data_IF_405590389595
#
_entry.id   IF_405590389595
#
_cell.length_a   1.000
_cell.length_b   1.000
_cell.length_c   1.000
_cell.angle_alpha   90.00
_cell.angle_beta   90.00
_cell.angle_gamma   90.00
#
_symmetry.space_group_name_H-M   'P 1'
#
loop_
_entity.id
_entity.type
_entity.pdbx_description
1 polymer ?
#
# COMPACT_ATOMS: atom_id res chain seq x y z
N UNK A 1 -14.32 36.22 61.61
CA UNK A 1 -15.26 35.04 60.72
C UNK A 1 -14.53 34.52 59.18
N UNK A 2 -13.92 33.36 59.36
CA UNK A 2 -13.50 32.70 58.57
C UNK A 2 -14.32 31.88 58.30
N UNK A 3 -14.74 31.47 56.78
CA UNK A 3 -15.48 30.75 56.03
C UNK A 3 -15.21 29.72 55.48
N UNK A 4 -14.67 28.42 56.22
CA UNK A 4 -14.32 26.93 56.19
C UNK A 4 -14.97 26.72 54.84
N UNK A 5 -14.17 26.64 53.37
CA UNK A 5 -14.34 26.07 51.82
C UNK A 5 -14.35 24.72 52.03
N UNK A 6 -15.26 23.49 52.43
CA UNK A 6 -15.15 22.42 52.50
C UNK A 6 -14.67 21.91 50.71
N UNK A 7 -13.54 20.91 50.79
CA UNK A 7 -12.99 20.51 49.50
C UNK A 7 -14.27 19.74 48.72
N UNK A 8 -14.35 19.90 47.67
CA UNK A 8 -15.25 18.61 47.14
C UNK A 8 -15.20 17.56 46.89
N UNK A 9 -16.01 16.27 47.20
CA UNK A 9 -15.54 14.83 47.44
C UNK A 9 -15.44 14.34 45.85
N UNK A 10 -14.22 13.71 45.66
CA UNK A 10 -13.77 13.10 44.31
C UNK A 10 -14.23 11.88 44.94
N UNK A 11 -15.70 11.76 43.64
CA UNK A 11 -16.32 10.36 43.95
C UNK A 11 -15.60 9.16 43.52
N UNK A 12 -14.96 8.40 44.31
CA UNK A 12 -14.11 7.32 43.67
C UNK A 12 -14.99 6.13 42.59
N UNK A 13 -14.18 6.56 41.68
CA UNK A 13 -14.93 5.48 40.33
C UNK A 13 -14.47 3.93 40.77
N UNK A 14 -15.83 3.08 41.01
CA UNK A 14 -15.58 2.02 41.32
C UNK A 14 -14.39 1.20 40.21
N UNK A 15 -13.33 0.34 40.54
CA UNK A 15 -12.92 -0.13 39.29
C UNK A 15 -14.17 -1.46 38.99
N UNK A 16 -13.69 -1.11 37.45
CA UNK A 16 -14.63 -2.25 36.84
C UNK A 16 -13.73 -3.64 36.71
N UNK A 17 -14.91 -4.87 37.06
CA UNK A 17 -14.66 -6.27 37.39
C UNK A 17 -13.78 -6.61 36.57
N UNK A 18 -12.10 -7.22 36.73
CA UNK A 18 -11.57 -7.96 35.82
C UNK A 18 -11.77 -9.00 34.50
N UNK A 19 -13.15 -9.48 34.65
CA UNK A 19 -13.78 -9.87 33.72
C UNK A 19 -14.19 -9.42 32.41
N UNK A 20 -14.37 -7.94 32.81
CA UNK A 20 -14.77 -6.88 31.84
C UNK A 20 -13.88 -6.03 31.26
N UNK A 21 -12.71 -6.07 31.89
CA UNK A 21 -11.79 -5.19 31.81
C UNK A 21 -10.77 -6.23 30.37
N UNK A 22 -11.02 -7.50 31.23
CA UNK A 22 -10.31 -8.83 29.92
C UNK A 22 -11.47 -8.68 28.58
N UNK A 23 -12.58 -8.84 28.80
CA UNK A 23 -13.59 -8.74 27.70
C UNK A 23 -13.49 -7.56 26.65
N UNK A 24 -13.17 -5.94 27.08
CA UNK A 24 -12.95 -4.83 26.19
C UNK A 24 -11.37 -4.98 25.52
N UNK A 25 -10.43 -5.50 26.35
CA UNK A 25 -9.04 -5.64 25.82
C UNK A 25 -9.30 -6.84 24.45
N UNK A 26 -10.05 -8.13 24.57
CA UNK A 26 -10.15 -8.95 23.55
C UNK A 26 -10.66 -8.58 22.59
N UNK A 27 -11.71 -7.39 22.80
CA UNK A 27 -12.53 -6.75 21.54
C UNK A 27 -11.52 -5.94 20.80
N UNK A 28 -11.05 -5.25 21.14
CA UNK A 28 -10.09 -4.50 20.50
C UNK A 28 -8.95 -5.26 20.18
N UNK A 29 -8.26 -5.63 20.21
CA UNK A 29 -7.54 -7.12 19.25
C UNK A 29 -8.11 -7.50 18.40
N UNK A 30 -9.22 -7.76 18.25
CA UNK A 30 -10.20 -7.92 17.08
C UNK A 30 -10.70 -7.12 15.81
N UNK A 31 -9.92 -5.97 16.51
CA UNK A 31 -10.58 -4.70 15.15
C UNK A 31 -9.75 -4.30 14.42
N UNK A 32 -8.23 -4.71 15.07
CA UNK A 32 -6.91 -4.80 13.75
C UNK A 32 -7.36 -5.42 12.74
N UNK A 33 -7.79 -4.68 11.58
CA UNK A 33 -8.08 -5.17 10.36
C UNK A 33 -6.55 -5.21 9.91
N UNK A 34 -5.76 -6.29 8.97
CA UNK A 34 -4.77 -7.11 8.81
C UNK A 34 -4.67 -6.27 7.39
N UNK A 35 -3.10 -5.23 7.29
CA UNK A 35 -2.95 -5.13 6.02
C UNK A 35 -2.20 -6.24 5.52
N UNK A 36 -2.44 -6.82 4.48
CA UNK A 36 -1.59 -7.27 3.62
C UNK A 36 -0.63 -6.84 3.07
N UNK A 37 0.58 -7.15 3.03
CA UNK A 37 1.62 -6.78 1.38
C UNK A 37 2.33 -7.48 1.72
N UNK A 38 2.73 -8.33 0.33
CA UNK A 38 3.71 -8.91 -0.21
C UNK A 38 3.97 -8.94 -1.36
N UNK A 39 5.69 -9.12 -1.51
CA UNK A 39 6.48 -8.54 -2.81
C UNK A 39 7.07 -9.67 -2.91
N UNK A 40 7.46 -10.47 -3.95
CA UNK A 40 8.11 -11.66 -4.06
C UNK A 40 8.61 -11.70 -6.05
N UNK A 41 10.18 -11.18 -5.67
CA UNK A 41 11.41 -11.63 -6.81
C UNK A 41 10.88 -13.46 -7.02
N UNK A 42 11.22 -13.64 -8.89
CA UNK A 42 10.86 -14.82 -9.23
C UNK A 42 12.44 -14.99 -9.54
N UNK A 43 13.20 -13.85 -9.70
CA UNK A 43 14.78 -13.79 -10.19
C UNK A 43 15.31 -12.43 -9.72
N UNK A 44 16.95 -12.16 -9.50
CA UNK A 44 17.08 -11.04 -9.56
C UNK A 44 17.12 -10.12 -10.46
N UNK A 45 16.08 -9.24 -9.74
CA UNK A 45 16.33 -7.76 -10.58
C UNK A 45 16.73 -6.27 -11.13
N UNK A 46 18.09 -6.59 -10.81
CA UNK A 46 18.83 -5.97 -10.41
C UNK A 46 19.46 -5.52 -12.00
N UNK A 47 19.24 -5.96 -13.25
CA UNK A 47 19.60 -6.09 -14.46
C UNK A 47 19.00 -5.34 -15.19
N UNK A 48 17.40 -5.34 -14.75
CA UNK A 48 16.30 -4.67 -15.47
C UNK A 48 16.59 -2.99 -14.83
N UNK A 49 16.75 -1.96 -15.88
CA UNK A 49 16.70 -0.76 -15.94
C UNK A 49 15.51 -0.23 -16.32
N UNK A 50 15.40 -0.41 -17.50
CA UNK A 50 14.45 -0.04 -18.44
C UNK A 50 13.02 -0.69 -18.53
N UNK A 51 12.14 -0.20 -17.50
CA UNK A 51 10.79 -0.62 -17.03
C UNK A 51 10.00 0.08 -17.63
N UNK A 52 8.71 -0.39 -18.62
CA UNK A 52 7.61 0.33 -18.97
C UNK A 52 6.36 0.10 -18.68
N UNK A 53 5.71 0.95 -18.26
CA UNK A 53 4.25 0.75 -16.99
C UNK A 53 3.57 0.55 -18.21
N UNK A 54 2.53 -0.55 -18.25
CA UNK A 54 1.57 -0.63 -19.05
C UNK A 54 -0.07 0.22 -18.67
N UNK A 55 -0.35 1.23 -19.62
CA UNK A 55 -1.49 1.91 -19.24
C UNK A 55 -2.65 1.16 -19.20
N UNK A 56 -3.27 1.34 -18.07
CA UNK A 56 -4.63 0.77 -18.24
C UNK A 56 -5.61 1.73 -18.81
N UNK A 57 -6.45 1.22 -19.61
CA UNK A 57 -7.54 1.65 -19.92
C UNK A 57 -8.47 2.79 -19.07
N UNK A 58 -8.73 1.65 -17.85
CA UNK A 58 -9.57 2.42 -17.06
C UNK A 58 -9.20 2.68 -15.82
N UNK A 59 -8.32 3.21 -15.50
CA UNK A 59 -6.87 3.43 -14.67
C UNK A 59 -7.53 5.34 -14.54
N UNK A 60 -9.23 5.59 -13.68
CA UNK A 60 -9.00 7.31 -13.71
C UNK A 60 -8.28 7.54 -12.76
N UNK A 61 -7.08 6.86 -11.57
CA UNK A 61 -6.70 7.93 -10.90
C UNK A 61 -5.17 7.90 -11.58
N UNK A 62 -4.16 7.67 -12.74
CA UNK A 62 -3.31 7.76 -13.19
C UNK A 62 -2.38 6.82 -12.37
N UNK A 63 -2.67 5.61 -11.91
CA UNK A 63 -1.64 4.82 -11.22
C UNK A 63 -0.29 4.99 -11.56
N UNK A 64 -0.46 4.20 -13.14
CA UNK A 64 0.79 4.41 -14.40
C UNK A 64 1.68 5.73 -14.18
N UNK A 65 1.39 5.93 -14.14
CA UNK A 65 2.11 7.76 -13.63
C UNK A 65 3.37 7.65 -12.33
N UNK A 66 2.13 7.33 -11.16
CA UNK A 66 2.66 7.14 -9.83
C UNK A 66 3.70 5.69 -9.84
N UNK A 67 3.40 5.02 -10.52
CA UNK A 67 4.55 3.96 -11.02
C UNK A 67 5.50 4.60 -11.63
N UNK A 68 5.37 4.97 -12.37
CA UNK A 68 6.96 5.91 -12.81
C UNK A 68 7.85 6.60 -12.01
N UNK A 69 7.11 7.37 -11.18
CA UNK A 69 7.24 8.23 -10.50
C UNK A 69 8.52 7.93 -9.80
N UNK A 70 7.54 6.46 -9.05
CA UNK A 70 8.56 5.54 -7.94
C UNK A 70 9.71 4.94 -8.41
N UNK A 71 9.28 3.94 -9.56
CA UNK A 71 10.09 3.83 -10.31
C UNK A 71 11.71 4.43 -10.24
N UNK A 72 11.04 5.67 -10.92
CA UNK A 72 12.18 6.86 -10.94
C UNK A 72 13.25 7.18 -9.59
N UNK A 73 12.71 7.49 -8.80
CA UNK A 73 13.14 7.49 -7.09
C UNK A 73 14.33 6.52 -6.98
N UNK A 74 13.58 5.42 -7.26
CA UNK A 74 14.70 4.10 -7.10
C UNK A 74 15.91 3.79 -8.56
N UNK A 75 15.99 5.51 -9.81
CA UNK A 75 16.75 4.90 -10.23
C UNK A 75 16.56 4.40 -11.63
N UNK A 76 15.79 3.99 -11.64
CA UNK A 76 15.05 2.86 -12.81
C UNK A 76 14.75 3.97 -13.92
N UNK A 77 15.38 3.94 -15.04
CA UNK A 77 14.15 4.65 -16.42
C UNK A 77 13.15 3.41 -17.06
N UNK A 78 12.39 4.47 -16.57
CA UNK A 78 10.97 4.17 -16.60
C UNK A 78 10.00 5.20 -17.79
N UNK A 79 8.70 4.88 -18.02
CA UNK A 79 7.52 5.28 -18.90
C UNK A 79 6.65 4.75 -18.63
N UNK A 80 5.35 5.28 -19.12
CA UNK A 80 4.30 4.62 -18.97
C UNK A 80 3.33 5.10 -20.67
N UNK A 81 2.74 4.24 -20.57
CA UNK A 81 1.63 4.21 -21.69
C UNK A 81 0.84 2.74 -22.44
N UNK A 82 0.19 2.93 -23.55
CA UNK A 82 -0.23 1.96 -24.27
C UNK A 82 1.10 0.70 -25.06
N UNK A 83 0.49 -0.21 -24.77
CA UNK A 83 1.61 -1.31 -25.26
C UNK A 83 2.33 -1.01 -26.83
N UNK A 84 1.18 -0.22 -27.33
CA UNK A 84 1.53 -0.52 -28.92
C UNK A 84 2.55 0.85 -28.68
N UNK A 85 3.14 1.63 -27.89
CA UNK A 85 4.26 2.78 -27.61
C UNK A 85 5.08 2.19 -26.90
N UNK A 86 5.12 0.95 -26.18
CA UNK A 86 6.36 0.85 -25.78
C UNK A 86 7.86 0.88 -26.55
N UNK A 87 8.99 1.03 -26.15
CA UNK A 87 10.19 1.76 -26.50
C UNK A 87 10.80 0.25 -26.84
N UNK A 88 11.36 0.04 -27.81
CA UNK A 88 12.10 -1.26 -28.39
C UNK A 88 13.25 -2.00 -27.26
N UNK A 89 13.78 -0.91 -26.74
CA UNK A 89 14.84 -1.26 -25.71
C UNK A 89 14.42 -0.82 -24.19
N UNK A 90 12.81 -1.31 -24.25
CA UNK A 90 12.23 -1.93 -23.04
C UNK A 90 13.05 -3.15 -22.38
N UNK A 91 13.23 -3.41 -21.08
CA UNK A 91 13.95 -4.71 -20.42
C UNK A 91 12.45 -5.59 -19.97
N UNK A 92 11.62 -4.95 -18.80
CA UNK A 92 10.39 -5.39 -18.51
C UNK A 92 9.38 -4.72 -18.76
N UNK A 93 8.34 -5.24 -18.52
CA UNK A 93 6.45 -4.46 -18.47
C UNK A 93 6.22 -4.59 -17.27
N UNK A 94 5.76 -3.85 -16.54
CA UNK A 94 4.95 -3.77 -15.06
C UNK A 94 3.36 -3.67 -15.41
N UNK A 95 2.59 -4.26 -15.08
CA UNK A 95 0.99 -4.69 -15.25
C UNK A 95 0.63 -4.23 -13.79
N UNK A 96 -0.58 -3.71 -14.00
CA UNK A 96 -1.38 -3.52 -12.33
C UNK A 96 -2.10 -3.52 -12.65
N UNK A 97 -3.20 -3.56 -11.62
CA UNK A 97 -4.71 -3.98 -10.92
C UNK A 97 -4.54 -3.34 -10.03
N UNK A 98 -5.94 -2.65 -9.46
CA UNK A 98 -6.44 -1.56 -8.66
C UNK A 98 -7.84 -2.05 -7.93
N UNK A 99 -8.60 -2.06 -7.04
CA UNK A 99 -9.64 -2.18 -6.76
C UNK A 99 -9.69 -0.81 -5.60
N UNK A 100 -10.76 0.20 -5.75
CA UNK A 100 -11.06 0.92 -5.42
C UNK A 100 -12.94 1.18 -4.50
N UNK A 101 -12.81 1.63 -3.05
CA UNK A 101 -13.65 1.92 -2.48
C UNK A 101 -14.08 3.10 -2.37
N UNK A 102 -15.31 3.48 -1.70
CA UNK A 102 -15.91 4.62 -1.91
C UNK A 102 -16.64 4.52 -0.39
N UNK A 103 -16.13 5.53 0.67
CA UNK A 103 -17.03 6.21 1.65
C UNK A 103 -16.64 7.08 2.00
N UNK A 104 -17.53 8.35 1.70
CA UNK A 104 -17.09 9.57 2.07
C UNK A 104 -16.07 10.04 1.12
N UNK A 105 -14.92 9.31 0.64
CA UNK A 105 -13.96 9.75 0.09
C UNK A 105 -13.87 8.31 -0.53
N UNK A 106 -13.08 8.51 -1.93
CA UNK A 106 -12.53 7.26 -2.58
C UNK A 106 -10.98 6.96 -1.89
N UNK A 107 -10.83 5.41 -2.09
CA UNK A 107 -9.42 4.74 -1.22
C UNK A 107 -9.43 3.87 -2.08
N UNK A 108 -8.02 3.15 -2.21
CA UNK A 108 -7.68 2.32 -2.71
C UNK A 108 -7.35 1.25 -1.57
N UNK A 109 -7.97 -0.05 -1.91
CA UNK A 109 -8.32 -1.11 -0.84
C UNK A 109 -7.33 -2.03 -1.50
N UNK A 110 -7.12 -2.31 -3.03
CA UNK A 110 -6.25 -3.37 -3.38
C UNK A 110 -5.40 -2.73 -4.32
N UNK A 111 -4.09 -3.75 -4.56
CA UNK A 111 -3.38 -3.33 -5.56
C UNK A 111 -1.98 -4.20 -5.93
N UNK A 112 -2.10 -4.55 -6.99
CA UNK A 112 -1.55 -5.63 -7.77
C UNK A 112 -1.05 -5.49 -8.66
N UNK A 113 0.56 -5.74 -8.67
CA UNK A 113 1.37 -5.70 -10.23
C UNK A 113 2.57 -7.09 -10.54
N UNK A 114 2.45 -6.87 -11.54
CA UNK A 114 3.59 -8.24 -12.17
C UNK A 114 4.77 -7.81 -12.98
N UNK A 115 5.68 -7.85 -12.62
CA UNK A 115 6.70 -7.04 -13.97
C UNK A 115 7.23 -8.94 -14.40
N UNK A 116 7.09 -8.52 -15.84
CA UNK A 116 7.52 -9.71 -17.28
C UNK A 116 8.40 -9.19 -17.85
N UNK A 117 8.91 -10.04 -18.70
CA UNK A 117 9.80 -9.90 -19.85
C UNK A 117 9.02 -9.06 -20.86
N UNK A 118 10.09 -8.32 -21.85
CA UNK A 118 9.46 -7.62 -22.83
C UNK A 118 8.94 -9.07 -23.41
N UNK A 119 10.01 -9.95 -24.02
CA UNK A 119 9.47 -10.89 -25.54
C UNK A 119 8.91 -11.86 -25.00
N UNK A 120 9.37 -12.70 -24.09
CA UNK A 120 8.65 -13.95 -23.03
C UNK A 120 7.44 -13.93 -22.42
N UNK A 121 6.92 -12.81 -21.89
CA UNK A 121 6.24 -12.40 -21.22
C UNK A 121 6.46 -13.07 -19.69
N UNK A 122 7.84 -13.61 -19.48
CA UNK A 122 8.40 -14.90 -18.41
C UNK A 122 8.16 -13.85 -16.89
N UNK A 123 7.22 -14.43 -16.18
CA UNK A 123 7.04 -13.16 -15.21
C UNK A 123 8.66 -13.35 -14.09
N UNK A 124 8.73 -12.02 -14.02
CA UNK A 124 9.78 -11.71 -12.99
C UNK A 124 9.90 -11.44 -11.61
N UNK A 125 8.94 -10.80 -10.89
CA UNK A 125 8.07 -10.74 -9.94
C UNK A 125 6.71 -10.22 -9.64
N UNK A 126 6.20 -10.27 -8.71
CA UNK A 126 4.67 -9.53 -8.17
C UNK A 126 4.45 -9.27 -6.87
N UNK A 127 3.58 -8.31 -6.88
CA UNK A 127 3.50 -7.64 -5.14
C UNK A 127 2.11 -7.40 -5.17
N UNK A 128 1.78 -7.56 -3.90
CA UNK A 128 0.26 -7.43 -3.26
C UNK A 128 0.23 -6.69 -2.36
N UNK A 129 -0.70 -5.76 -2.02
CA UNK A 129 -1.45 -4.88 -1.00
C UNK A 129 -2.79 -5.37 -0.70
N UNK A 130 -2.94 -5.19 0.05
CA UNK A 130 -4.81 -5.47 0.19
C UNK A 130 -4.76 -4.91 1.64
N UNK A 131 -6.05 -4.20 1.99
CA UNK A 131 -6.52 -3.17 3.05
C UNK A 131 -7.52 -2.93 2.93
N UNK A 132 -8.95 -3.92 3.69
CA UNK A 132 -9.62 -3.69 3.40
C UNK A 132 -10.64 -2.50 4.62
N UNK A 133 -10.16 -1.31 5.04
CA UNK A 133 -10.33 -0.14 5.53
C UNK A 133 -10.15 1.25 4.93
N UNK A 134 -11.04 2.06 5.33
CA UNK A 134 -10.74 3.75 4.82
C UNK A 134 -9.16 4.39 5.53
N UNK A 135 -8.74 3.90 6.54
CA UNK A 135 -7.41 4.33 6.65
C UNK A 135 -6.39 3.96 5.83
N UNK A 136 -6.26 3.42 4.52
CA UNK A 136 -5.34 3.28 4.16
C UNK A 136 -4.46 4.28 3.91
N UNK A 137 -3.27 3.72 3.38
CA UNK A 137 -2.47 4.45 2.83
C UNK A 137 -2.56 5.30 1.50
N UNK A 138 -1.86 6.71 1.63
CA UNK A 138 -2.00 6.96 0.07
C UNK A 138 -1.26 6.22 -1.13
N UNK A 139 -1.86 6.30 -2.43
CA UNK A 139 -1.50 5.14 -3.74
C UNK A 139 0.08 5.35 -3.88
N UNK A 140 0.93 6.70 -3.61
CA UNK A 140 2.27 6.80 -3.69
C UNK A 140 3.10 6.04 -2.26
N UNK A 141 2.23 5.78 -1.29
CA UNK A 141 3.39 5.36 -0.71
C UNK A 141 3.52 3.95 -0.35
N UNK A 142 1.67 3.21 -0.72
CA UNK A 142 1.66 1.87 -1.12
C UNK A 142 2.57 1.52 -1.93
N UNK A 143 2.57 1.96 -3.11
CA UNK A 143 3.49 2.03 -4.87
C UNK A 143 5.07 1.28 -4.54
N UNK A 144 5.36 2.94 -3.30
CA UNK A 144 6.75 2.93 -2.95
C UNK A 144 6.93 1.78 -2.16
N UNK A 145 6.44 1.20 -1.17
CA UNK A 145 6.38 0.22 -0.05
C UNK A 145 6.56 -0.99 -0.99
N UNK A 146 5.95 -1.32 -1.96
CA UNK A 146 5.95 -2.86 -3.08
C UNK A 146 7.26 -2.66 -3.58
N UNK A 147 7.60 -1.40 -3.99
CA UNK A 147 8.49 -1.50 -5.17
C UNK A 147 10.05 -1.36 -4.10
N UNK A 148 10.41 -0.90 -3.10
CA UNK A 148 11.32 -1.05 -2.25
C UNK A 148 11.34 -2.85 -1.94
N UNK A 149 10.28 -2.86 -1.54
CA UNK A 149 10.96 -4.51 -1.23
C UNK A 149 11.26 -5.47 -2.25
N UNK A 150 10.99 -5.24 -3.66
CA UNK A 150 11.19 -5.63 -4.79
C UNK A 150 13.17 -5.10 -5.16
N UNK A 151 13.22 -3.39 -5.22
CA UNK A 151 14.72 -2.95 -5.13
C UNK A 151 14.87 -2.59 -3.89
N UNK A 152 15.44 -3.29 -2.83
CA UNK A 152 16.07 -2.88 -1.63
C UNK A 152 16.80 -2.02 -2.05
N UNK A 153 17.19 -1.07 -1.56
CA UNK A 153 18.55 0.17 -1.52
C UNK A 153 19.86 -0.50 -0.69
N UNK A 154 21.07 -0.64 -1.41
CA UNK A 154 21.87 -1.32 -0.52
C UNK A 154 22.29 -0.89 0.29
#
# INVERSE_FOLDING_TARGET
>A
MRSQLKPPVLSAVKPLPALFRAAVLVTVGLLAGCTQVSARKIIPLETFQRIYVEQRRNDNHHLDELFVAELRRLGKDASSGPLTMMPEKTDAVLTYESRWEWDFKTYLIELTFELHTTHSKKKLADARYYQPSIRTKEPPEIIRQLLVDLWPKP
#
